data_IF_287668220201
#
_entry.id   IF_287668220201
#
_cell.length_a   1.000
_cell.length_b   1.000
_cell.length_c   1.000
_cell.angle_alpha   90.00
_cell.angle_beta   90.00
_cell.angle_gamma   90.00
#
_symmetry.space_group_name_H-M   'P 1'
#
loop_
_entity.id
_entity.type
_entity.pdbx_description
1 polymer ?
#
# COMPACT_ATOMS: atom_id res chain seq x y z
N UNK A 1 23.99 -7.35 9.98
CA UNK A 1 22.79 -6.51 9.12
C UNK A 1 21.11 -6.39 9.83
N UNK A 2 20.94 -5.39 9.90
CA UNK A 2 19.57 -5.37 10.95
C UNK A 2 18.81 -5.82 9.67
N UNK A 3 17.66 -6.59 9.36
CA UNK A 3 16.77 -6.79 8.04
C UNK A 3 15.88 -5.16 8.64
N UNK A 4 15.78 -4.46 7.65
CA UNK A 4 14.60 -3.39 7.47
C UNK A 4 13.35 -4.18 7.35
N UNK A 5 12.39 -4.41 7.99
CA UNK A 5 11.42 -5.13 7.48
C UNK A 5 10.48 -3.90 6.74
N UNK A 6 10.09 -4.49 5.38
CA UNK A 6 9.33 -3.89 4.58
C UNK A 6 8.02 -4.44 4.75
N UNK A 7 6.92 -3.08 4.71
CA UNK A 7 5.51 -3.38 5.02
C UNK A 7 4.87 -3.44 3.56
N UNK A 8 3.99 -4.57 3.17
CA UNK A 8 3.07 -4.23 2.19
C UNK A 8 1.69 -3.55 2.44
N UNK A 9 1.54 -2.52 2.11
CA UNK A 9 0.61 -1.61 2.43
C UNK A 9 -1.20 -1.41 0.76
N UNK A 10 -2.17 -1.96 1.07
CA UNK A 10 -3.04 -1.96 -0.08
C UNK A 10 -3.39 -0.67 0.00
N UNK A 11 -3.31 -0.25 -1.26
CA UNK A 11 -3.97 1.36 -1.42
C UNK A 11 -4.97 1.64 -2.70
N UNK A 12 -5.47 2.71 -3.14
CA UNK A 12 -6.20 2.84 -4.15
C UNK A 12 -5.53 4.13 -4.45
N UNK A 13 -5.19 4.56 -5.80
CA UNK A 13 -4.58 5.64 -6.07
C UNK A 13 -5.19 6.09 -7.18
N UNK A 14 -5.94 7.17 -6.62
CA UNK A 14 -6.74 8.43 -8.13
C UNK A 14 -5.79 8.72 -8.46
N UNK A 15 -6.10 8.88 -10.23
CA UNK A 15 -4.92 10.18 -10.90
C UNK A 15 -5.84 11.16 -11.14
N UNK A 16 -5.36 11.96 -12.06
CA UNK A 16 -5.85 13.64 -11.94
C UNK A 16 -6.04 13.08 -13.65
N UNK A 17 -7.40 13.43 -14.24
CA UNK A 17 -8.05 12.98 -15.45
C UNK A 17 -8.22 11.49 -15.23
N UNK A 18 -8.01 10.58 -14.32
CA UNK A 18 -8.22 9.25 -14.81
C UNK A 18 -9.96 9.03 -13.95
N UNK A 19 -10.49 7.94 -14.89
CA UNK A 19 -11.68 7.62 -13.77
C UNK A 19 -11.58 6.44 -13.12
N UNK A 20 -10.46 5.63 -13.64
CA UNK A 20 -10.03 4.22 -12.86
C UNK A 20 -9.17 4.44 -11.79
N UNK A 21 -9.37 3.78 -11.16
CA UNK A 21 -8.71 3.46 -9.82
C UNK A 21 -7.60 2.36 -9.89
N UNK A 22 -6.18 2.73 -9.85
CA UNK A 22 -4.97 2.19 -9.32
C UNK A 22 -5.66 1.05 -7.97
N UNK A 23 -5.61 0.02 -8.23
CA UNK A 23 -5.73 -0.85 -7.28
C UNK A 23 -4.16 -1.88 -6.75
N UNK A 24 -3.71 -1.94 -6.05
CA UNK A 24 -2.02 -2.21 -5.79
C UNK A 24 -1.89 -2.12 -4.17
N UNK A 25 -0.16 -2.54 -4.06
CA UNK A 25 0.35 -2.67 -2.99
C UNK A 25 1.69 -1.66 -2.96
N UNK A 26 2.06 -0.29 -2.22
CA UNK A 26 2.94 -0.11 -1.35
C UNK A 26 3.75 -0.17 -0.61
N UNK A 27 5.66 -0.29 -1.09
CA UNK A 27 6.48 -0.98 -0.32
C UNK A 27 6.47 0.44 0.98
N UNK A 28 6.27 -0.01 2.11
CA UNK A 28 7.19 1.09 3.40
C UNK A 28 7.63 0.84 4.38
N UNK A 29 9.04 0.93 4.13
CA UNK A 29 9.37 0.77 5.48
C UNK A 29 8.86 0.42 7.16
N UNK A 30 9.29 -0.15 8.33
CA UNK A 30 8.62 -0.23 9.47
C UNK A 30 8.28 1.44 10.44
N UNK A 31 9.39 2.27 9.82
CA UNK A 31 9.45 3.27 10.66
C UNK A 31 8.39 4.30 9.52
N UNK A 32 8.40 4.32 8.47
CA UNK A 32 7.73 4.86 7.87
C UNK A 32 6.74 4.87 7.43
N UNK A 33 6.04 6.22 6.65
CA UNK A 33 4.51 6.40 6.53
C UNK A 33 4.53 6.28 5.22
N UNK A 34 3.11 5.93 4.85
CA UNK A 34 2.89 6.38 2.93
C UNK A 34 3.14 8.10 2.63
N UNK A 35 2.83 9.01 3.94
CA UNK A 35 2.95 10.08 3.93
C UNK A 35 4.79 10.49 3.22
N UNK A 36 5.80 9.76 4.09
CA UNK A 36 6.43 10.05 4.08
C UNK A 36 7.29 9.42 2.68
N UNK A 37 7.24 8.25 2.38
CA UNK A 37 6.94 7.63 0.84
C UNK A 37 6.93 8.94 -0.21
N UNK A 38 5.64 9.87 -0.18
CA UNK A 38 5.21 10.77 -0.95
C UNK A 38 5.81 11.84 -0.89
N UNK A 39 6.43 12.63 0.41
CA UNK A 39 6.79 13.63 0.52
C UNK A 39 8.62 13.30 0.37
N UNK A 40 9.28 12.38 -0.40
CA UNK A 40 10.84 11.68 -0.40
C UNK A 40 11.18 12.74 -2.13
N UNK A 41 12.20 13.10 -2.20
CA UNK A 41 12.58 13.95 -3.27
C UNK A 41 12.51 13.16 -5.11
N UNK A 42 12.04 11.67 -4.29
CA UNK A 42 12.07 11.16 -5.70
C UNK A 42 10.70 11.78 -6.61
N UNK A 43 10.35 11.68 -7.87
CA UNK A 43 9.36 11.99 -8.92
C UNK A 43 8.15 11.05 -8.40
N UNK A 44 8.47 9.96 -8.94
CA UNK A 44 7.88 8.40 -8.56
C UNK A 44 8.57 7.74 -7.90
N UNK A 45 6.95 6.80 -7.23
CA UNK A 45 7.18 6.07 -6.30
C UNK A 45 6.66 4.76 -7.29
N UNK A 46 7.23 3.46 -6.74
CA UNK A 46 6.39 2.06 -6.86
C UNK A 46 5.11 1.57 -6.64
N UNK A 47 3.74 1.17 -7.60
CA UNK A 47 2.88 0.59 -6.69
C UNK A 47 3.16 -1.04 -7.65
N UNK A 48 3.13 -2.32 -6.67
CA UNK A 48 2.69 -3.64 -6.83
C UNK A 48 1.23 -3.91 -7.51
N UNK A 49 1.04 -4.22 -8.28
CA UNK A 49 -0.57 -4.57 -8.83
C UNK A 49 -0.42 -6.22 -9.49
N UNK A 50 -1.63 -6.19 -9.46
CA UNK A 50 -1.82 -7.72 -9.91
C UNK A 50 -0.96 -7.91 -10.98
N UNK A 51 -0.83 -7.08 -12.41
CA UNK A 51 -0.27 -7.18 -13.54
C UNK A 51 1.12 -6.87 -13.57
N UNK A 52 1.55 -6.78 -12.47
CA UNK A 52 2.52 -6.27 -12.33
C UNK A 52 3.20 -4.96 -11.57
N UNK A 53 4.54 -5.00 -11.55
CA UNK A 53 5.30 -3.20 -10.67
C UNK A 53 5.07 -1.79 -11.93
N UNK A 54 4.17 -1.31 -11.62
CA UNK A 54 3.97 0.69 -11.78
C UNK A 54 4.84 1.58 -11.14
N UNK A 55 5.70 2.51 -11.92
CA UNK A 55 6.08 3.48 -11.16
C UNK A 55 4.68 4.96 -11.65
N UNK A 56 4.31 4.81 -10.62
CA UNK A 56 3.58 6.18 -10.73
C UNK A 56 3.75 7.22 -10.05
N UNK A 57 3.65 8.11 -10.84
CA UNK A 57 4.49 9.81 -10.59
C UNK A 57 3.38 10.59 -9.65
N UNK A 58 3.70 11.02 -8.76
CA UNK A 58 3.78 11.63 -7.43
C UNK A 58 2.72 12.82 -7.62
N UNK A 59 2.91 13.65 -8.98
CA UNK A 59 2.04 14.77 -9.43
C UNK A 59 1.42 15.08 -10.15
N UNK A 60 0.70 13.52 -10.87
CA UNK A 60 -0.43 12.48 -11.10
C UNK A 60 -1.35 12.24 -9.86
N UNK A 61 -0.82 12.39 -8.75
CA UNK A 61 -1.76 11.69 -7.86
C UNK A 61 -2.53 12.57 -7.32
N UNK A 62 -4.04 12.89 -7.24
CA UNK A 62 -5.17 12.92 -6.62
C UNK A 62 -5.39 12.77 -5.06
N UNK A 63 -5.36 11.64 -4.88
CA UNK A 63 -5.35 10.59 -3.56
C UNK A 63 -5.36 9.66 -3.27
N UNK A 64 -4.62 9.33 -2.24
CA UNK A 64 -4.04 7.64 -1.95
C UNK A 64 -5.24 7.48 -0.81
N UNK A 65 -5.99 6.10 -1.26
CA UNK A 65 -6.66 5.85 0.30
C UNK A 65 -5.98 4.73 0.75
N UNK A 66 -5.65 3.93 2.20
CA UNK A 66 -5.54 2.71 2.61
C UNK A 66 -6.64 2.01 2.60
N UNK A 67 -6.50 0.69 1.81
CA UNK A 67 -7.46 -0.41 1.59
C UNK A 67 -7.75 -0.86 3.01
N UNK A 68 -9.09 -1.07 3.28
CA UNK A 68 -9.16 -1.71 4.34
C UNK A 68 -9.47 -3.13 3.97
N UNK A 69 -9.89 -4.44 4.84
CA UNK A 69 -9.81 -6.00 4.85
C UNK A 69 -11.40 -5.74 3.86
N UNK A 70 -12.11 -4.90 4.05
CA UNK A 70 -13.60 -4.81 3.44
C UNK A 70 -13.46 -4.81 2.26
N UNK A 71 -12.43 -3.76 1.81
CA UNK A 71 -12.37 -3.21 0.60
C UNK A 71 -11.74 -4.02 -0.37
N UNK A 72 -10.72 -5.09 -0.10
CA UNK A 72 -10.21 -6.38 -0.67
C UNK A 72 -11.27 -7.56 -0.81
N UNK A 73 -11.91 -7.54 0.57
CA UNK A 73 -12.78 -9.20 0.23
C UNK A 73 -13.76 -8.10 -0.71
N UNK A 74 -13.87 -7.38 -1.06
CA UNK A 74 -15.04 -7.25 -2.28
C UNK A 74 -14.55 -7.03 -4.03
N UNK A 75 -13.16 -7.17 -3.91
CA UNK A 75 -12.50 -7.24 -5.00
C UNK A 75 -11.14 -7.81 -4.82
N UNK A 76 -11.41 -9.56 -4.27
CA UNK A 76 -10.00 -9.74 -3.86
C UNK A 76 -9.18 -10.10 -5.28
N UNK A 77 -9.22 -10.47 -5.85
CA UNK A 77 -8.65 -10.46 -7.36
C UNK A 77 -8.05 -9.15 -8.08
N UNK A 78 -8.31 -7.84 -7.08
CA UNK A 78 -7.58 -6.55 -8.21
C UNK A 78 -6.19 -5.82 -6.89
N UNK A 79 -5.79 -7.25 -6.04
CA UNK A 79 -4.80 -6.70 -4.95
C UNK A 79 -3.77 -8.05 -5.14
N UNK A 80 -2.62 -7.70 -5.43
CA UNK A 80 -1.75 -8.39 -4.99
C UNK A 80 -2.01 -9.65 -3.89
N UNK A 81 -1.09 -10.51 -3.56
CA UNK A 81 -0.83 -11.32 -2.35
C UNK A 81 -0.76 -10.36 -1.08
N UNK A 82 -1.70 -10.27 0.08
CA UNK A 82 -1.61 -9.51 1.30
C UNK A 82 -1.61 -10.30 2.26
N UNK A 83 -0.73 -10.00 3.15
CA UNK A 83 -0.82 -10.95 4.39
C UNK A 83 -1.45 -9.70 5.38
N UNK A 84 -2.47 -9.46 5.89
CA UNK A 84 -3.15 -8.76 6.59
C UNK A 84 -3.05 -9.08 7.89
N UNK A 85 -2.42 -10.19 8.77
CA UNK A 85 -2.25 -10.90 9.96
C UNK A 85 -0.93 -10.06 10.27
N UNK A 86 0.26 -9.47 9.13
CA UNK A 86 1.48 -8.92 9.93
C UNK A 86 1.05 -7.49 9.87
N UNK A 87 -0.25 -6.76 9.53
CA UNK A 87 -0.87 -5.23 9.23
C UNK A 87 -1.58 -5.40 10.90
N UNK A 88 -2.48 -6.52 11.36
CA UNK A 88 -3.56 -6.45 12.47
C UNK A 88 -2.45 -6.13 13.51
N UNK A 89 -1.04 -7.02 13.94
CA UNK A 89 -0.21 -7.04 14.94
C UNK A 89 0.70 -5.77 14.99
N UNK A 90 0.28 -4.68 14.29
CA UNK A 90 0.82 -3.23 14.19
C UNK A 90 -0.25 -2.58 15.37
N UNK A 91 -1.68 -2.45 14.92
CA UNK A 91 -2.44 -2.03 15.19
C UNK A 91 -2.95 -2.34 17.53
N UNK A 92 -2.21 -3.06 17.82
CA UNK A 92 -2.26 -3.51 19.30
C UNK A 92 -3.76 -4.76 19.04
N UNK A 93 -3.97 -5.08 18.00
CA UNK A 93 -4.88 -6.37 18.28
C UNK A 93 -3.76 -7.70 18.40
N UNK A 94 -2.66 -7.87 19.42
CA UNK A 94 -2.12 -9.32 19.66
C UNK A 94 -3.03 -9.69 20.78
N UNK A 95 -4.00 -10.68 20.43
CA UNK A 95 -4.69 -11.50 21.43
C UNK A 95 -3.27 -12.03 22.14
N UNK A 96 -2.99 -12.26 23.10
CA UNK A 96 -1.91 -12.94 23.89
C UNK A 96 -3.05 -14.52 23.43
N UNK A 97 -2.10 -15.49 22.99
CA UNK A 97 -2.50 -16.60 22.82
C UNK A 97 -1.88 -17.40 23.86
N UNK A 98 -2.64 -17.34 24.93
CA UNK A 98 -2.54 -18.76 26.21
C UNK A 98 -1.32 -19.82 26.02
#
# INVERSE_FOLDING_TARGET
MSHINKYRLPVQIHLIGETSVVLGVVHVRQDQRVLDMLCDQRPFFPVETRDGIFMINKATVTKIALATRRDIDRIPDAYPEVDFNALARRGGEAKELD
#
